data_IF_403474910101
#
_entry.id   IF_403474910101
#
_cell.length_a   1.000
_cell.length_b   1.000
_cell.length_c   1.000
_cell.angle_alpha   90.00
_cell.angle_beta   90.00
_cell.angle_gamma   90.00
#
_symmetry.space_group_name_H-M   'P 1'
#
loop_
_entity.id
_entity.type
_entity.pdbx_description
1 polymer ?
#
# COMPACT_ATOMS: atom_id res chain seq x y z
N UNK A 1 4.72 -2.49 12.90
CA UNK A 1 4.11 -1.20 12.03
C UNK A 1 4.74 -2.08 10.84
N UNK A 2 3.68 -1.53 10.08
CA UNK A 2 4.54 -1.28 8.37
C UNK A 2 4.59 -0.03 8.11
N UNK A 3 5.45 0.77 6.54
CA UNK A 3 5.16 0.99 5.54
C UNK A 3 4.89 0.94 4.07
N UNK A 4 4.00 1.09 3.80
CA UNK A 4 3.26 0.47 2.65
C UNK A 4 3.63 1.79 1.27
N UNK A 5 4.57 1.63 0.19
CA UNK A 5 4.84 2.50 -1.08
C UNK A 5 3.62 1.85 -1.84
N UNK A 6 3.32 2.93 -2.77
CA UNK A 6 2.78 2.95 -4.28
C UNK A 6 2.80 3.65 -5.15
N UNK A 7 3.45 3.28 -6.32
CA UNK A 7 3.49 4.05 -7.85
C UNK A 7 2.81 5.01 -7.70
N UNK A 8 3.10 6.11 -8.17
CA UNK A 8 1.62 7.41 -9.15
C UNK A 8 2.15 6.82 -10.44
N UNK A 9 2.58 6.47 -10.84
CA UNK A 9 2.25 6.65 -12.32
C UNK A 9 0.88 6.08 -12.98
N UNK A 10 0.07 5.60 -12.13
CA UNK A 10 -1.70 5.41 -12.35
C UNK A 10 -2.26 7.00 -12.41
N UNK A 11 -1.17 8.52 -11.93
CA UNK A 11 -1.69 9.93 -12.18
C UNK A 11 -2.98 10.30 -11.95
N UNK A 12 -3.63 9.82 -10.77
CA UNK A 12 -4.45 9.65 -9.89
C UNK A 12 -4.26 10.93 -8.97
N UNK A 13 -5.26 11.69 -8.81
CA UNK A 13 -5.31 13.26 -7.88
C UNK A 13 -5.80 12.49 -6.51
N UNK A 14 -5.95 11.43 -6.40
CA UNK A 14 -5.69 11.24 -4.80
C UNK A 14 -5.08 9.39 -4.91
N UNK A 15 -4.85 9.11 -3.74
CA UNK A 15 -4.33 7.86 -3.72
C UNK A 15 -4.62 7.56 -2.26
N UNK A 16 -5.43 6.20 -2.38
CA UNK A 16 -5.86 5.18 -0.66
C UNK A 16 -5.29 4.00 -0.88
N UNK A 17 -5.31 4.04 0.73
CA UNK A 17 -4.81 2.58 0.82
C UNK A 17 -6.10 1.74 1.66
N UNK A 18 -6.85 1.13 0.85
CA UNK A 18 -8.06 -0.01 1.67
C UNK A 18 -6.67 -1.37 2.00
N UNK A 19 -7.02 -1.59 3.36
CA UNK A 19 -6.11 -2.57 3.90
C UNK A 19 -6.59 -3.34 4.77
N UNK A 20 -6.69 -4.73 5.47
CA UNK A 20 -6.47 -5.26 6.35
C UNK A 20 -5.55 -6.11 6.71
N UNK A 21 -5.16 -6.00 7.61
CA UNK A 21 -3.97 -6.86 8.36
C UNK A 21 -4.10 -8.12 8.83
N UNK A 22 -3.07 -9.12 8.26
CA UNK A 22 -3.27 -10.60 8.65
C UNK A 22 -4.28 -10.87 9.72
N UNK A 23 -5.35 -11.33 9.42
CA UNK A 23 -6.81 -11.82 10.35
C UNK A 23 -7.81 -10.85 10.96
N UNK A 24 -7.17 -9.74 10.60
CA UNK A 24 -7.82 -8.31 10.99
C UNK A 24 -9.14 -8.15 10.02
N UNK A 25 -9.68 -7.15 10.21
CA UNK A 25 -10.80 -6.27 9.52
C UNK A 25 -10.26 -5.49 8.61
N UNK A 26 -11.08 -5.53 7.23
CA UNK A 26 -10.56 -4.20 6.03
C UNK A 26 -11.07 -3.01 6.70
N UNK A 27 -10.24 -1.63 6.83
CA UNK A 27 -11.03 0.10 6.74
C UNK A 27 -12.27 -0.13 6.39
N UNK A 28 -12.83 0.42 6.45
CA UNK A 28 -14.73 1.06 5.54
C UNK A 28 -13.69 2.00 4.28
N UNK A 29 -14.30 1.70 2.90
CA UNK A 29 -13.78 2.24 1.23
C UNK A 29 -14.07 3.38 1.90
N UNK A 30 -13.19 4.52 1.06
CA UNK A 30 -12.34 3.84 0.21
C UNK A 30 -10.27 3.62 1.00
N UNK A 31 -11.27 3.80 2.29
CA UNK A 31 -9.34 3.45 3.13
C UNK A 31 -8.83 5.07 3.34
N UNK A 32 -7.61 4.62 3.93
CA UNK A 32 -7.04 5.96 4.17
C UNK A 32 -6.48 6.50 3.26
N UNK A 33 -6.14 8.23 3.28
CA UNK A 33 -5.41 8.78 2.40
C UNK A 33 -3.63 8.25 2.48
N UNK A 34 -3.06 8.28 1.43
CA UNK A 34 -1.76 8.05 0.97
C UNK A 34 -0.83 9.33 1.30
N UNK A 35 -0.09 9.54 1.87
CA UNK A 35 1.16 10.80 1.53
C UNK A 35 2.00 10.99 0.68
N UNK A 36 2.92 12.25 0.04
CA UNK A 36 3.65 12.15 -0.43
C UNK A 36 5.13 11.38 0.21
N UNK A 37 5.42 10.56 -0.82
CA UNK A 37 7.20 10.26 -0.30
C UNK A 37 7.98 10.59 -0.63
N UNK A 38 9.09 9.84 -1.88
CA UNK A 38 9.59 10.67 -2.68
C UNK A 38 9.15 10.60 -4.46
N UNK A 39 9.60 10.98 -5.09
CA UNK A 39 9.39 11.22 -6.71
C UNK A 39 8.84 10.04 -7.17
N UNK A 40 7.86 10.28 -7.51
CA UNK A 40 6.70 9.39 -8.35
C UNK A 40 6.25 8.11 -6.97
N UNK A 41 5.84 8.72 -6.04
CA UNK A 41 5.67 7.58 -5.00
C UNK A 41 4.89 8.23 -3.53
N UNK A 42 4.14 7.62 -3.06
CA UNK A 42 3.12 8.00 -2.14
C UNK A 42 3.52 7.33 -0.94
N UNK A 43 3.42 7.09 0.21
CA UNK A 43 3.51 5.62 1.40
C UNK A 43 2.35 5.86 2.65
N UNK A 44 2.35 5.25 2.61
CA UNK A 44 1.14 5.00 4.55
C UNK A 44 1.81 4.03 5.34
N UNK A 45 2.53 4.70 6.84
CA UNK A 45 2.99 3.86 8.05
C UNK A 45 1.30 3.41 8.48
N UNK A 46 1.39 1.83 8.60
CA UNK A 46 -0.03 1.25 9.05
C UNK A 46 0.16 0.23 10.37
N UNK A 47 -0.52 0.54 11.53
CA UNK A 47 -0.27 -0.42 12.49
C UNK A 47 -0.87 -1.85 12.67
N UNK A 48 0.48 -2.61 12.70
CA UNK A 48 -0.21 -3.83 12.45
C UNK A 48 -0.70 -4.76 13.41
N UNK A 49 -0.06 -4.58 14.66
CA UNK A 49 0.39 -5.24 15.98
C UNK A 49 0.86 -6.25 15.49
N UNK A 50 0.71 -7.11 16.12
CA UNK A 50 1.08 -8.58 15.77
C UNK A 50 0.90 -9.17 14.78
N UNK A 51 0.28 -8.88 13.93
CA UNK A 51 0.06 -8.90 12.25
C UNK A 51 1.29 -9.24 11.66
N UNK A 52 1.30 -10.59 11.35
CA UNK A 52 2.75 -10.10 10.21
C UNK A 52 2.62 -10.15 8.40
N UNK A 53 1.94 -9.24 8.52
CA UNK A 53 1.48 -8.46 7.00
C UNK A 53 -0.05 -8.00 6.87
N UNK A 54 -0.50 -7.58 5.53
CA UNK A 54 -1.76 -7.09 5.36
C UNK A 54 -2.01 -7.22 3.75
N UNK A 55 -3.56 -7.60 3.67
CA UNK A 55 -3.79 -7.68 2.62
C UNK A 55 -4.36 -6.25 2.15
N UNK A 56 -4.04 -5.91 0.44
CA UNK A 56 -4.14 -4.24 0.33
C UNK A 56 -4.45 -4.08 -0.84
N UNK A 57 -5.19 -2.85 -1.37
CA UNK A 57 -5.59 -2.64 -2.57
C UNK A 57 -5.41 -0.77 -2.39
N UNK A 58 -5.43 -0.45 -3.94
CA UNK A 58 -4.90 0.77 -3.56
C UNK A 58 -6.49 1.35 -4.83
N UNK A 59 -6.90 2.46 -4.46
CA UNK A 59 -7.92 3.65 -4.94
C UNK A 59 -7.81 4.96 -5.52
N UNK A 60 -8.41 5.80 -6.36
CA UNK A 60 -8.23 6.55 -6.58
C UNK A 60 -9.27 7.78 -5.72
N UNK A 61 -9.79 7.23 -4.60
CA UNK A 61 -10.90 7.48 -3.61
C UNK A 61 -12.39 7.94 -4.50
N UNK A 62 -12.46 7.64 -5.67
CA UNK A 62 -13.82 8.04 -6.35
C UNK A 62 -14.10 6.53 -7.18
N UNK A 63 -13.95 5.36 -6.75
CA UNK A 63 -14.44 4.01 -7.23
C UNK A 63 -13.55 3.50 -8.79
N UNK A 64 -12.33 4.09 -8.72
CA UNK A 64 -11.56 3.16 -9.67
C UNK A 64 -10.22 2.59 -8.62
N UNK A 65 -10.23 1.11 -9.16
CA UNK A 65 -9.41 0.58 -8.01
C UNK A 65 -8.04 -0.23 -8.79
N UNK A 66 -7.02 -0.67 -7.91
CA UNK A 66 -5.88 -1.30 -8.40
C UNK A 66 -5.82 -2.17 -6.95
N UNK A 67 -6.63 -3.53 -7.57
CA UNK A 67 -6.60 -4.75 -6.36
C UNK A 67 -6.02 -6.06 -7.16
N UNK A 68 -4.89 -5.81 -8.20
CA UNK A 68 -3.90 -6.63 -9.22
C UNK A 68 -5.37 -8.09 -8.96
N UNK A 69 -6.19 -8.38 -9.27
CA UNK A 69 -7.21 -9.16 -9.33
C UNK A 69 -7.97 -9.86 -8.26
N UNK A 70 -6.64 -9.70 -7.08
CA UNK A 70 -7.48 -10.67 -5.63
C UNK A 70 -6.63 -10.01 -4.85
N UNK A 71 -6.24 -8.51 -4.49
CA UNK A 71 -5.35 -8.23 -3.67
C UNK A 71 -4.45 -8.14 -3.38
N UNK A 72 -3.32 -6.90 -3.05
CA UNK A 72 -2.11 -7.28 -2.71
C UNK A 72 -1.59 -8.03 -1.31
N UNK A 73 -0.77 -9.29 -1.45
CA UNK A 73 -0.29 -9.16 0.13
C UNK A 73 0.81 -8.97 0.47
N UNK A 74 0.83 -8.44 1.29
CA UNK A 74 2.26 -7.53 1.73
C UNK A 74 2.89 -7.88 3.11
N UNK A 75 3.68 -8.27 3.47
CA UNK A 75 4.62 -9.18 4.77
C UNK A 75 5.05 -8.27 5.31
N UNK A 76 5.95 -8.12 6.56
CA UNK A 76 6.79 -7.30 7.45
C UNK A 76 7.92 -7.14 7.79
N UNK A 77 8.23 -8.92 6.54
CA UNK A 77 10.11 -8.88 6.76
C UNK A 77 10.84 -8.54 5.49
N UNK A 78 11.58 -7.55 5.88
CA UNK A 78 12.69 -7.37 4.89
C UNK A 78 13.86 -6.55 6.00
N UNK A 79 14.01 -6.98 6.56
CA UNK A 79 15.16 -5.81 7.53
C UNK A 79 16.29 -5.40 6.44
N UNK A 80 16.62 -5.73 4.85
CA UNK A 80 17.71 -4.92 4.22
C UNK A 80 17.21 -4.52 3.60
N UNK A 81 16.42 -4.40 2.56
CA UNK A 81 15.65 -4.17 1.04
C UNK A 81 14.59 -3.45 1.57
N UNK A 82 14.19 -1.88 0.76
CA UNK A 82 12.97 -1.64 -0.09
C UNK A 82 11.35 -1.82 0.64
N UNK A 83 11.39 -0.66 1.03
CA UNK A 83 9.95 -0.71 1.72
C UNK A 83 8.52 -1.06 0.69
N UNK A 84 7.88 -1.91 1.63
CA UNK A 84 6.22 -2.74 1.30
C UNK A 84 6.11 -2.00 -0.11
N UNK A 85 6.74 -2.53 -1.61
CA UNK A 85 6.67 -2.01 -2.54
C UNK A 85 4.94 -3.05 -2.97
N UNK A 86 3.55 -1.57 -3.00
CA UNK A 86 2.62 -2.49 -4.05
C UNK A 86 2.45 -1.49 -5.52
N UNK A 87 3.65 -1.56 -6.33
CA UNK A 87 3.28 -1.50 -7.82
C UNK A 87 3.25 -2.90 -8.57
N UNK A 88 1.97 -2.15 -9.45
CA UNK A 88 1.60 -3.94 -10.49
C UNK A 88 2.08 -4.22 -11.68
N UNK A 89 3.93 -4.26 -11.18
CA UNK A 89 4.73 -5.19 -12.25
C UNK A 89 6.33 -5.43 -11.36
N UNK A 90 6.93 -4.65 -10.82
CA UNK A 90 8.10 -4.32 -10.29
C UNK A 90 8.15 -3.77 -8.70
N UNK A 91 9.01 -4.91 -8.29
CA UNK A 91 9.44 -4.48 -6.75
C UNK A 91 10.36 -3.51 -7.00
N UNK A 92 10.54 -2.07 -6.93
CA UNK A 92 11.50 -1.26 -7.02
C UNK A 92 11.55 -0.43 -5.31
N UNK A 93 12.04 -0.44 -4.83
CA UNK A 93 12.70 0.57 -3.39
C UNK A 93 12.26 1.71 -3.88
N UNK A 94 11.71 2.57 -3.62
CA UNK A 94 11.72 3.85 -3.82
C UNK A 94 12.45 4.40 -3.27
N UNK A 95 14.06 4.31 -3.82
CA UNK A 95 15.09 4.37 -3.29
C UNK A 95 15.46 6.31 -3.31
N UNK A 96 16.12 6.55 -2.67
CA UNK A 96 16.26 8.10 -2.59
C UNK A 96 16.31 8.94 -3.59
#
# INVERSE_FOLDING_TARGET
>A
MATVYYSTEKNWASYRLHYAPVGGAWTTAPGVAMEAACARWVKRTVPLGSATGLKAAFNNGSGTWDNNAANYALGTDDEDQAPLVAAGSQVRSPVT
#
